data_IF_407227219741
#
_entry.id   IF_407227219741
#
_cell.length_a   1.000
_cell.length_b   1.000
_cell.length_c   1.000
_cell.angle_alpha   90.00
_cell.angle_beta   90.00
_cell.angle_gamma   90.00
#
_symmetry.space_group_name_H-M   'P 1'
#
loop_
_entity.id
_entity.type
_entity.pdbx_description
1 polymer ?
#
# COMPACT_ATOMS: atom_id res chain seq x y z
N UNK A 1 -3.13 -12.25 -14.71
CA UNK A 1 -2.77 -10.42 -14.60
C UNK A 1 -3.37 -9.67 -15.40
N UNK A 2 -3.99 -9.85 -16.46
CA UNK A 2 -4.65 -9.18 -17.74
C UNK A 2 -5.65 -8.40 -16.77
N UNK A 3 -6.02 -8.74 -15.66
CA UNK A 3 -7.67 -8.37 -15.13
C UNK A 3 -7.13 -7.64 -13.42
N UNK A 4 -5.87 -7.52 -13.56
CA UNK A 4 -5.28 -6.96 -12.10
C UNK A 4 -5.25 -5.30 -12.47
N UNK A 5 -6.05 -4.46 -11.60
CA UNK A 5 -6.29 -3.44 -11.18
C UNK A 5 -4.73 -2.65 -11.40
N UNK A 6 -3.99 -3.03 -10.27
CA UNK A 6 -2.49 -2.32 -10.11
C UNK A 6 -1.65 -2.80 -11.07
N UNK A 7 -1.64 -3.85 -12.12
CA UNK A 7 -0.88 -4.23 -12.45
C UNK A 7 -1.55 -3.21 -14.12
N UNK A 8 -2.55 -2.69 -14.10
CA UNK A 8 -2.64 -1.71 -14.93
C UNK A 8 -2.38 -0.04 -15.27
N UNK A 9 -2.24 -0.06 -13.61
CA UNK A 9 -1.77 0.73 -13.06
C UNK A 9 -0.37 1.41 -13.09
N UNK A 10 0.20 0.04 -13.38
CA UNK A 10 1.94 -0.08 -12.76
C UNK A 10 2.10 0.36 -14.49
N UNK A 11 1.05 0.06 -15.79
CA UNK A 11 1.89 0.07 -16.89
C UNK A 11 1.43 1.25 -17.68
N UNK A 12 0.23 1.67 -16.66
CA UNK A 12 0.08 3.02 -17.18
C UNK A 12 -1.44 2.64 -18.12
N UNK A 13 -1.61 1.81 -18.39
CA UNK A 13 -3.23 1.54 -19.23
C UNK A 13 -4.11 2.61 -18.81
N UNK A 14 -4.58 2.12 -17.09
CA UNK A 14 -5.11 2.88 -16.39
C UNK A 14 -4.25 4.38 -15.64
N UNK A 15 -4.82 5.05 -16.40
CA UNK A 15 -3.78 6.61 -15.92
C UNK A 15 -4.07 6.54 -14.07
N UNK A 16 -3.36 6.86 -13.40
CA UNK A 16 -3.34 7.39 -12.27
C UNK A 16 -1.78 8.66 -11.49
N UNK A 17 -2.64 9.12 -10.76
CA UNK A 17 -1.24 10.12 -10.28
C UNK A 17 -0.64 9.39 -9.05
N UNK A 18 0.34 8.99 -9.26
CA UNK A 18 1.07 8.17 -7.98
C UNK A 18 2.19 9.59 -7.44
N UNK A 19 1.55 9.03 -5.93
CA UNK A 19 2.27 9.86 -4.95
C UNK A 19 3.88 9.37 -4.68
N UNK A 20 4.37 8.11 -4.75
CA UNK A 20 5.26 7.94 -4.71
C UNK A 20 5.89 7.08 -6.03
N UNK A 21 6.93 7.32 -6.60
CA UNK A 21 7.10 6.45 -7.79
C UNK A 21 8.89 5.94 -7.60
N UNK A 22 8.94 5.07 -7.33
CA UNK A 22 10.45 3.88 -7.62
C UNK A 22 10.67 2.75 -8.67
N UNK A 23 11.53 2.32 -8.83
CA UNK A 23 11.83 1.31 -9.55
C UNK A 23 11.32 -0.38 -9.29
N UNK A 24 11.13 0.01 -7.81
CA UNK A 24 10.22 -1.33 -7.49
C UNK A 24 9.19 -1.09 -7.01
N UNK A 25 8.50 -0.11 -6.15
CA UNK A 25 7.48 0.31 -5.70
C UNK A 25 6.41 1.62 -6.18
N UNK A 26 5.37 1.85 -6.18
CA UNK A 26 4.84 3.05 -6.20
C UNK A 26 3.49 2.78 -4.95
N UNK A 27 3.31 4.72 -5.14
CA UNK A 27 1.83 4.76 -3.99
C UNK A 27 1.12 5.42 -4.96
N UNK A 28 -0.49 5.47 -4.64
CA UNK A 28 -1.23 5.95 -5.35
C UNK A 28 -2.00 6.55 -3.93
N UNK A 29 -3.09 7.26 -3.73
CA UNK A 29 -4.27 7.66 -3.05
C UNK A 29 -5.46 6.71 -2.99
N UNK A 30 -5.85 6.43 -1.69
CA UNK A 30 -6.77 5.48 -2.07
C UNK A 30 -8.75 6.12 -2.94
N UNK A 31 -9.11 5.91 -3.24
CA UNK A 31 -10.19 6.51 -3.95
C UNK A 31 -11.30 6.63 -2.84
N UNK A 32 -10.87 5.70 -2.13
CA UNK A 32 -12.55 5.75 -1.05
C UNK A 32 -11.84 5.88 0.18
N UNK A 33 -10.94 6.85 0.39
CA UNK A 33 -10.13 6.85 1.80
C UNK A 33 -10.71 6.91 3.16
N UNK A 34 -10.06 5.77 3.90
CA UNK A 34 -10.86 5.71 5.27
C UNK A 34 -10.33 6.24 6.41
N UNK A 35 -9.33 7.64 6.34
CA UNK A 35 -8.20 8.49 6.76
C UNK A 35 -8.42 9.44 6.05
N UNK A 36 -8.41 11.00 6.54
CA UNK A 36 -7.51 11.93 5.88
C UNK A 36 -6.05 11.76 5.04
N UNK A 37 -5.30 10.95 5.48
CA UNK A 37 -4.08 10.15 4.47
C UNK A 37 -4.78 8.94 4.24
N UNK A 38 -4.72 8.51 3.41
CA UNK A 38 -5.03 6.67 2.76
C UNK A 38 -4.58 6.76 1.77
N UNK A 39 -3.05 6.03 1.62
CA UNK A 39 -1.96 5.70 0.65
C UNK A 39 -2.25 4.11 0.50
N UNK A 40 -2.24 3.75 -0.53
CA UNK A 40 -2.29 1.97 -1.48
C UNK A 40 -0.41 2.53 -1.75
N UNK A 41 0.38 1.89 -1.01
CA UNK A 41 1.94 1.24 -1.65
C UNK A 41 2.10 -0.28 -1.99
N UNK A 42 2.23 -0.23 -3.41
CA UNK A 42 2.19 -1.04 -4.57
C UNK A 42 3.69 -1.26 -4.59
N UNK A 43 4.07 -2.96 -4.67
CA UNK A 43 4.90 -3.38 -5.43
C UNK A 43 4.72 -3.24 -7.02
N UNK A 44 5.50 -3.06 -7.60
CA UNK A 44 5.79 -3.22 -9.48
C UNK A 44 5.26 -4.34 -10.05
N UNK A 45 6.16 -5.91 -9.04
CA UNK A 45 5.95 -6.97 -9.41
C UNK A 45 4.55 -7.83 -8.79
N UNK A 46 3.84 -8.21 -9.55
CA UNK A 46 2.61 -9.05 -9.06
C UNK A 46 2.66 -9.97 -8.72
N UNK A 47 2.55 -10.26 -6.77
CA UNK A 47 1.81 -11.52 -6.22
C UNK A 47 0.83 -11.05 -5.83
N UNK A 48 0.06 -12.30 -5.81
CA UNK A 48 -1.59 -11.91 -5.58
C UNK A 48 -1.58 -11.73 -3.75
N UNK A 49 -0.58 -12.59 -2.87
CA UNK A 49 -0.56 -12.20 -1.56
C UNK A 49 0.48 -12.11 -0.68
N UNK A 50 0.29 -11.71 0.82
CA UNK A 50 1.40 -12.21 1.60
C UNK A 50 2.37 -13.31 1.21
N UNK A 51 0.82 -14.28 1.68
CA UNK A 51 1.70 -15.84 1.29
C UNK A 51 2.74 -16.22 -0.29
N UNK A 52 2.61 -15.17 -0.74
CA UNK A 52 3.37 -15.98 -2.10
C UNK A 52 4.82 -14.96 -2.17
N UNK A 53 5.00 -14.04 -0.50
CA UNK A 53 6.35 -13.32 -0.56
C UNK A 53 7.30 -14.86 -0.20
N UNK A 54 8.23 -14.68 -0.39
CA UNK A 54 9.68 -15.94 -0.21
C UNK A 54 11.10 -15.16 0.55
N UNK A 55 11.75 -15.50 0.82
CA UNK A 55 12.66 -14.52 1.09
C UNK A 55 13.93 -13.78 0.33
N UNK A 56 13.58 -13.98 -0.47
CA UNK A 56 14.01 -12.61 -1.60
C UNK A 56 13.21 -12.09 -1.70
N UNK A 57 11.99 -11.95 -1.46
CA UNK A 57 11.49 -10.22 -1.65
C UNK A 57 11.30 -9.78 -0.10
N UNK A 58 12.22 -10.34 0.91
CA UNK A 58 12.10 -9.50 2.27
C UNK A 58 12.69 -7.98 1.93
N UNK A 59 13.77 -7.94 1.54
CA UNK A 59 14.36 -6.40 0.87
C UNK A 59 13.10 -5.76 0.06
N UNK A 60 12.25 -6.13 -0.70
CA UNK A 60 11.42 -5.35 -1.05
C UNK A 60 10.56 -4.99 0.20
N UNK A 61 9.93 -5.79 0.57
CA UNK A 61 8.75 -5.75 1.34
C UNK A 61 9.59 -4.77 2.55
N UNK A 62 10.33 -5.03 2.89
CA UNK A 62 11.26 -3.89 4.27
C UNK A 62 11.11 -2.75 4.06
N UNK A 63 11.62 -2.16 2.36
CA UNK A 63 11.50 -0.82 1.45
C UNK A 63 10.03 -0.27 1.94
N UNK A 64 9.20 -1.18 1.70
CA UNK A 64 7.58 -0.52 2.19
C UNK A 64 7.81 0.07 3.06
N UNK A 65 8.03 -0.01 4.35
CA UNK A 65 8.40 0.72 5.73
C UNK A 65 8.80 1.89 5.55
N UNK A 66 10.24 2.28 5.08
CA UNK A 66 10.81 2.86 4.13
C UNK A 66 9.77 3.92 3.68
N UNK A 67 9.31 3.53 2.25
CA UNK A 67 8.58 4.46 1.81
C UNK A 67 7.65 5.01 2.55
N UNK A 68 6.46 4.16 3.67
CA UNK A 68 5.73 4.74 4.43
C UNK A 68 6.15 5.83 5.54
N UNK A 69 7.14 5.56 5.75
CA UNK A 69 8.07 6.64 6.78
C UNK A 69 8.04 7.74 5.92
N UNK A 70 8.66 7.91 4.91
CA UNK A 70 8.87 9.05 4.16
C UNK A 70 7.50 9.54 3.90
N UNK A 71 6.75 9.24 3.07
CA UNK A 71 5.05 9.15 3.27
C UNK A 71 4.31 9.97 4.19
N UNK A 72 4.77 9.25 5.63
CA UNK A 72 3.90 10.06 7.10
C UNK A 72 4.83 11.26 6.96
N UNK A 73 6.11 10.87 6.99
CA UNK A 73 6.89 12.79 7.34
C UNK A 73 5.91 13.97 6.40
N UNK A 74 6.36 13.29 5.54
CA UNK A 74 5.34 14.34 4.33
C UNK A 74 4.10 14.59 4.47
N UNK A 75 3.28 13.95 5.01
CA UNK A 75 1.56 14.25 5.53
C UNK A 75 1.96 14.49 7.05
N UNK A 76 2.91 14.98 8.28
CA UNK A 76 2.94 15.66 9.14
C UNK A 76 2.34 14.28 10.02
N UNK A 77 2.62 13.09 9.59
CA UNK A 77 2.03 12.01 10.20
C UNK A 77 3.12 11.47 11.72
N UNK A 78 4.48 11.72 11.21
CA UNK A 78 5.29 11.58 12.17
C UNK A 78 5.10 11.61 13.63
N UNK A 79 4.71 12.91 13.66
CA UNK A 79 4.30 13.66 15.35
C UNK A 79 3.12 12.87 16.01
N UNK A 80 1.72 12.36 15.06
CA UNK A 80 0.53 11.80 15.36
C UNK A 80 0.37 10.85 15.38
N UNK A 81 1.39 9.77 14.78
CA UNK A 81 1.07 8.32 14.41
C UNK A 81 0.53 7.92 13.07
N UNK A 82 0.70 7.07 12.53
CA UNK A 82 -0.48 6.36 11.47
C UNK A 82 -0.02 4.75 11.54
N UNK A 83 -0.89 3.87 10.77
CA UNK A 83 -1.06 3.19 10.54
C UNK A 83 -0.53 2.01 9.30
N UNK A 84 -0.25 0.94 9.40
CA UNK A 84 0.04 0.68 8.02
C UNK A 84 -0.38 -1.01 7.75
N UNK A 85 -1.34 -1.03 7.19
CA UNK A 85 -2.00 -2.17 6.93
C UNK A 85 -1.51 -3.30 6.35
N UNK A 86 -1.59 -4.22 5.98
CA UNK A 86 -1.73 -5.02 5.00
C UNK A 86 -3.14 -6.51 4.88
N UNK A 87 -3.72 -6.26 4.09
CA UNK A 87 -4.04 -7.26 4.06
C UNK A 87 -4.40 -8.52 3.40
N UNK A 88 -4.13 -10.20 3.66
CA UNK A 88 -3.73 -11.11 3.20
C UNK A 88 -5.11 -12.49 3.48
N UNK A 89 -5.85 -12.12 1.89
CA UNK A 89 -7.20 -13.08 1.82
C UNK A 89 -8.27 -12.45 2.04
N UNK A 90 -9.35 -12.99 2.00
CA UNK A 90 -10.88 -12.93 1.92
C UNK A 90 -11.00 -12.63 3.25
N UNK A 91 -10.94 -13.68 3.96
CA UNK A 91 -11.10 -13.21 5.52
C UNK A 91 -10.63 -11.97 6.13
N UNK A 92 -9.72 -11.55 5.79
CA UNK A 92 -9.00 -10.41 6.09
C UNK A 92 -9.61 -9.21 5.70
N UNK A 93 -10.04 -9.38 4.53
CA UNK A 93 -10.79 -8.29 3.81
C UNK A 93 -10.18 -7.45 2.36
N UNK A 94 -8.53 -8.70 1.90
CA UNK A 94 -8.49 -8.64 0.87
C UNK A 94 -9.05 -8.34 -0.49
N UNK A 95 -9.64 -7.38 -1.25
CA UNK A 95 -10.49 -6.79 -2.41
C UNK A 95 -9.92 -7.19 -3.90
N UNK A 96 -8.35 -6.50 -3.60
CA UNK A 96 -7.39 -6.70 -5.06
C UNK A 96 -6.52 -7.56 -4.59
N UNK A 97 -6.27 -9.05 -5.17
CA UNK A 97 -5.26 -9.78 -5.40
C UNK A 97 -3.96 -9.35 -6.14
N UNK A 98 -3.49 -8.60 -5.80
CA UNK A 98 -2.06 -7.64 -6.22
C UNK A 98 -1.43 -7.41 -4.51
N UNK A 99 -0.26 -7.85 -4.12
CA UNK A 99 -0.07 -6.89 -2.72
C UNK A 99 0.05 -5.54 -2.64
N UNK A 100 -0.73 -4.92 -1.84
CA UNK A 100 -0.89 -3.65 -1.58
C UNK A 100 -0.50 -3.45 0.24
N UNK A 101 -0.22 -2.27 0.64
CA UNK A 101 -0.14 -2.27 1.90
C UNK A 101 -0.94 -0.53 2.16
N UNK A 102 -1.95 -0.61 3.15
CA UNK A 102 -2.18 0.85 3.11
C UNK A 102 -1.88 1.38 4.40
N UNK A 103 -1.30 3.25 4.01
CA UNK A 103 -0.85 4.01 5.18
C UNK A 103 -2.13 4.93 5.74
N UNK A 104 -2.69 4.90 6.84
CA UNK A 104 -3.35 5.15 7.54
C UNK A 104 -3.04 6.09 8.21
N UNK A 105 -3.59 7.93 8.62
CA UNK A 105 -3.53 8.59 9.01
C UNK A 105 -3.88 10.04 8.89
N UNK A 106 -4.04 10.84 10.53
CA UNK A 106 -5.21 11.88 10.37
C UNK A 106 -5.68 12.04 11.25
N UNK A 107 -6.23 10.79 12.02
CA UNK A 107 -7.40 10.49 12.28
C UNK A 107 -6.84 9.54 13.73
N UNK A 108 -7.87 9.99 15.20
CA UNK A 108 -7.59 8.12 15.61
C UNK A 108 -8.23 6.95 14.93
N UNK A 109 -7.43 6.29 15.27
CA UNK A 109 -7.36 5.07 14.71
C UNK A 109 -7.32 3.74 16.03
N UNK A 110 -8.62 3.56 16.09
CA UNK A 110 -8.75 2.97 17.77
C UNK A 110 -7.95 1.14 17.31
N UNK A 111 -8.19 0.73 18.49
CA UNK A 111 -7.98 -0.47 19.00
C UNK A 111 -9.45 -1.38 19.70
N UNK A 112 -9.98 -2.67 18.94
CA UNK A 112 -9.02 -3.29 18.13
C UNK A 112 -9.35 -2.76 16.51
N UNK A 113 -8.48 -3.19 15.98
CA UNK A 113 -8.06 -2.77 14.87
C UNK A 113 -8.96 -3.31 13.55
N UNK A 114 -10.13 -3.97 13.69
CA UNK A 114 -11.22 -4.36 12.50
C UNK A 114 -12.39 -4.70 13.59
#
# INVERSE_FOLDING_TARGET
MGNCLFCKINDNTIPSHKVYNSDTLFAINDLNPQAPTHILIIPRTHQASLLDVEEKDHTLMGSVIGVANQLAKERGLDASGYRLVVNCGAGAGQSVYHIHFHLLGGRALNWPPG
#
